data_IF_429610600851
#
_entry.id   IF_429610600851
#
_cell.length_a   1.000
_cell.length_b   1.000
_cell.length_c   1.000
_cell.angle_alpha   90.00
_cell.angle_beta   90.00
_cell.angle_gamma   90.00
#
_symmetry.space_group_name_H-M   'P 1'
#
loop_
_entity.id
_entity.type
_entity.pdbx_description
1 polymer ?
#
# COMPACT_ATOMS: atom_id res chain seq x y z
N UNK A 1 -2.10 -11.57 5.38
CA UNK A 1 -2.23 -11.36 4.30
C UNK A 1 -1.45 -10.00 4.12
N UNK A 2 -1.55 -9.16 4.62
CA UNK A 2 -1.07 -8.05 4.55
C UNK A 2 0.95 -8.24 4.74
N UNK A 3 0.56 -8.68 5.80
CA UNK A 3 1.71 -9.22 6.78
C UNK A 3 2.66 -9.80 5.73
N UNK A 4 2.19 -10.88 5.32
CA UNK A 4 2.49 -12.62 4.69
C UNK A 4 3.39 -11.34 3.79
N UNK A 5 2.00 -10.43 2.79
CA UNK A 5 3.00 -9.59 1.31
C UNK A 5 3.87 -8.80 1.83
N UNK A 6 4.39 -8.18 2.95
CA UNK A 6 5.62 -7.73 3.25
C UNK A 6 6.89 -8.52 3.43
N UNK A 7 6.51 -9.60 4.39
CA UNK A 7 7.29 -10.51 4.93
C UNK A 7 7.96 -11.10 3.49
N UNK A 8 7.19 -11.75 2.89
CA UNK A 8 7.98 -11.90 1.57
C UNK A 8 8.33 -10.36 0.53
N UNK A 9 8.01 -9.65 0.36
CA UNK A 9 9.11 -8.71 -0.07
C UNK A 9 10.19 -8.90 0.12
N UNK A 10 10.34 -8.81 2.06
CA UNK A 10 11.42 -8.28 2.57
C UNK A 10 12.29 -9.36 1.99
N UNK A 11 12.00 -11.08 2.04
CA UNK A 11 12.52 -12.08 1.84
C UNK A 11 13.25 -11.62 0.27
N UNK A 12 12.28 -11.13 -1.10
CA UNK A 12 12.88 -10.84 -2.13
C UNK A 12 13.97 -9.84 -2.47
N UNK A 13 13.89 -8.96 -1.33
CA UNK A 13 14.17 -7.56 -1.44
C UNK A 13 16.07 -7.85 -2.27
N UNK A 14 16.79 -8.29 -2.10
CA UNK A 14 18.17 -8.72 -2.70
C UNK A 14 18.33 -9.59 -3.93
N UNK A 15 17.03 -10.06 -4.43
CA UNK A 15 17.36 -11.58 -4.99
C UNK A 15 16.46 -11.36 -6.32
N UNK A 16 15.23 -10.64 -6.23
CA UNK A 16 14.37 -10.44 -7.36
C UNK A 16 13.07 -9.16 -6.89
N UNK A 17 14.26 -8.08 -7.31
CA UNK A 17 13.61 -6.54 -7.47
C UNK A 17 12.33 -6.26 -7.80
N UNK A 18 12.16 -6.77 -9.09
CA UNK A 18 10.51 -6.90 -9.84
C UNK A 18 9.47 -8.01 -8.59
N UNK A 19 9.97 -8.86 -8.67
CA UNK A 19 8.46 -9.27 -7.41
C UNK A 19 8.44 -8.94 -6.00
N UNK A 20 9.75 -8.30 -5.38
CA UNK A 20 9.87 -7.42 -4.16
C UNK A 20 8.86 -6.11 -4.21
N UNK A 21 8.83 -5.50 -5.52
CA UNK A 21 7.98 -3.77 -5.79
C UNK A 21 6.78 -4.64 -5.56
N UNK A 22 6.35 -5.81 -6.49
CA UNK A 22 5.06 -5.89 -6.71
C UNK A 22 4.75 -6.17 -5.36
N UNK A 23 5.16 -6.96 -4.42
CA UNK A 23 5.07 -7.48 -3.07
C UNK A 23 4.29 -5.85 -2.55
N UNK A 24 5.49 -5.00 -2.04
CA UNK A 24 5.76 -3.99 -1.36
C UNK A 24 4.04 -3.18 -1.91
N UNK A 25 3.79 -3.38 -3.15
CA UNK A 25 2.51 -2.23 -3.40
C UNK A 25 1.52 -3.57 -3.17
N UNK A 26 1.11 -4.49 -2.92
CA UNK A 26 0.11 -5.75 -2.98
C UNK A 26 -0.04 -5.22 -1.10
N UNK A 27 1.26 -5.29 -0.64
CA UNK A 27 0.65 -5.32 0.77
C UNK A 27 0.48 -4.08 1.34
N UNK A 28 0.57 -2.74 0.68
CA UNK A 28 0.54 -1.52 0.68
C UNK A 28 -1.04 -1.19 0.77
N UNK A 29 -1.09 -1.69 -0.54
CA UNK A 29 -3.04 -1.58 -1.11
C UNK A 29 -3.94 -2.53 -0.41
N UNK A 30 -3.70 -3.54 0.59
CA UNK A 30 -4.07 -4.38 1.25
C UNK A 30 -4.17 -3.55 2.50
N UNK A 31 -3.40 -3.65 3.20
CA UNK A 31 -3.38 -2.65 4.05
C UNK A 31 -4.24 -1.34 4.48
N UNK A 32 -4.04 -0.38 2.95
CA UNK A 32 -5.10 1.02 2.65
C UNK A 32 -6.56 0.17 2.44
N UNK A 33 -7.03 -0.96 1.95
CA UNK A 33 -8.52 -1.49 1.87
C UNK A 33 -9.02 -1.43 3.04
N UNK A 34 -7.62 -2.29 3.88
CA UNK A 34 -8.36 -2.71 4.64
C UNK A 34 -8.94 -1.34 6.29
N UNK A 35 -8.33 0.10 5.68
CA UNK A 35 -8.56 1.25 6.54
C UNK A 35 -9.21 1.68 5.65
N UNK A 36 -9.31 1.75 4.94
CA UNK A 36 -10.64 1.95 3.60
C UNK A 36 -12.24 1.41 4.49
N UNK A 37 -12.52 0.14 4.32
CA UNK A 37 -13.45 -0.10 5.35
C UNK A 37 -13.60 -0.01 6.48
N UNK A 38 -12.49 0.03 7.01
CA UNK A 38 -12.90 -0.01 8.90
C UNK A 38 -12.92 1.12 9.21
N UNK A 39 -13.18 2.60 7.61
CA UNK A 39 -13.70 4.30 8.06
C UNK A 39 -15.16 4.03 7.33
N UNK A 40 -15.76 2.56 7.18
CA UNK A 40 -17.06 2.25 6.70
C UNK A 40 -17.28 2.46 4.55
N UNK A 41 -15.77 2.68 4.62
CA UNK A 41 -16.05 2.99 2.70
C UNK A 41 -16.29 1.97 2.35
N UNK A 42 -16.57 1.47 1.20
CA UNK A 42 -16.93 0.46 0.15
C UNK A 42 -16.43 0.17 -1.13
N UNK A 43 -16.34 -0.77 -2.12
CA UNK A 43 -15.90 -0.94 -3.01
C UNK A 43 -17.29 -0.64 -4.01
N UNK A 44 -17.44 0.24 -5.23
CA UNK A 44 -18.09 0.03 -5.47
C UNK A 44 -18.83 -1.08 -6.40
N UNK A 45 -20.06 -1.00 -6.53
CA UNK A 45 -20.94 -2.52 -6.42
C UNK A 45 -20.81 -2.87 -8.03
N UNK A 46 -21.24 -4.27 -7.22
CA UNK A 46 -20.04 -5.45 -8.12
C UNK A 46 -18.47 -5.71 -8.58
N UNK A 47 -17.78 -5.05 -7.67
CA UNK A 47 -16.58 -5.60 -7.09
C UNK A 47 -15.86 -5.57 -6.15
N UNK A 48 -15.00 -6.80 -6.48
CA UNK A 48 -14.19 -7.07 -5.33
C UNK A 48 -13.11 -5.96 -4.15
N UNK A 49 -12.78 -5.00 -5.20
CA UNK A 49 -11.68 -4.18 -4.55
C UNK A 49 -11.67 -2.59 -5.41
N UNK A 50 -11.43 -1.56 -4.58
CA UNK A 50 -11.57 -0.48 -5.37
C UNK A 50 -10.24 -0.36 -6.91
N UNK A 51 -10.37 0.26 -7.43
CA UNK A 51 -9.46 0.94 -8.52
C UNK A 51 -8.15 1.49 -7.93
N UNK A 52 -6.93 0.59 -8.57
CA UNK A 52 -5.91 0.97 -8.14
C UNK A 52 -5.56 2.54 -8.31
N UNK A 53 -5.73 2.78 -9.25
CA UNK A 53 -5.78 4.56 -9.91
C UNK A 53 -6.42 5.25 -8.65
N UNK A 54 -7.53 5.13 -8.73
CA UNK A 54 -8.58 5.74 -7.62
C UNK A 54 -7.82 5.65 -5.84
N UNK A 55 -7.62 5.16 -5.84
CA UNK A 55 -7.67 4.36 -4.05
C UNK A 55 -6.94 5.76 -3.39
N UNK A 56 -5.56 6.45 -3.93
CA UNK A 56 -4.84 7.20 -3.48
C UNK A 56 -5.92 8.33 -3.15
N UNK A 57 -6.43 8.82 -3.98
CA UNK A 57 -7.92 9.56 -3.56
C UNK A 57 -8.63 9.81 -2.87
N UNK A 58 -8.75 8.35 -2.74
CA UNK A 58 -10.34 7.44 -1.44
C UNK A 58 -9.38 7.97 -0.32
N UNK A 59 -8.33 7.73 0.12
CA UNK A 59 -7.60 8.44 1.19
C UNK A 59 -7.50 9.41 1.94
N UNK A 60 -7.84 10.59 1.07
CA UNK A 60 -7.77 11.66 1.05
C UNK A 60 -9.10 12.09 1.95
N UNK A 61 -10.17 11.50 0.78
CA UNK A 61 -11.39 11.97 1.30
C UNK A 61 -12.14 11.25 2.77
N UNK A 62 -11.66 10.05 2.70
CA UNK A 62 -12.56 9.16 3.92
C UNK A 62 -11.78 8.83 5.09
N UNK A 63 -10.36 9.40 5.12
CA UNK A 63 -9.55 9.16 6.46
C UNK A 63 -9.57 10.57 6.93
N UNK A 64 -10.80 11.22 7.05
CA UNK A 64 -10.74 12.45 7.73
C UNK A 64 -11.00 12.30 9.14
N UNK A 65 -11.37 11.21 9.80
CA UNK A 65 -12.23 10.85 10.95
C UNK A 65 -10.63 10.19 12.25
N UNK A 66 -10.37 9.96 11.31
CA UNK A 66 -8.97 8.70 11.51
C UNK A 66 -7.11 9.57 11.64
N UNK A 67 -7.62 9.96 10.64
CA UNK A 67 -6.56 11.47 10.40
C UNK A 67 -6.23 12.48 9.81
N UNK A 68 -6.52 13.81 11.06
CA UNK A 68 -7.18 14.96 10.54
C UNK A 68 -6.43 15.44 9.73
N UNK A 69 -5.26 15.85 9.67
CA UNK A 69 -4.40 16.17 9.30
C UNK A 69 -4.37 15.93 8.05
N UNK A 70 -5.00 16.97 6.78
CA UNK A 70 -5.01 16.95 5.51
C UNK A 70 -3.83 16.51 4.96
N UNK A 71 -2.27 17.24 5.27
CA UNK A 71 -1.35 17.11 4.61
C UNK A 71 -0.81 15.46 4.62
N UNK A 72 -1.16 15.26 5.89
CA UNK A 72 -0.85 13.43 6.32
C UNK A 72 -1.67 12.42 5.37
N UNK A 73 -2.90 12.76 5.02
CA UNK A 73 -3.71 11.93 3.89
C UNK A 73 -2.95 12.46 2.96
N UNK A 74 -2.51 13.40 2.44
CA UNK A 74 -1.86 13.71 1.01
C UNK A 74 -0.44 12.82 1.19
N UNK A 75 0.50 12.77 1.83
CA UNK A 75 1.35 12.23 1.70
C UNK A 75 0.97 10.69 1.58
N UNK A 76 -0.05 10.30 2.54
CA UNK A 76 -0.13 8.19 1.76
C UNK A 76 -0.70 8.29 0.61
N UNK A 77 -1.78 9.12 0.57
CA UNK A 77 -2.06 8.99 -1.07
C UNK A 77 -0.81 9.02 -2.24
N UNK A 78 0.03 9.91 -1.84
CA UNK A 78 1.18 10.59 -2.87
C UNK A 78 2.24 8.88 -2.67
N UNK A 79 2.41 8.73 -1.71
CA UNK A 79 3.02 7.64 -1.22
C UNK A 79 2.48 6.01 -2.26
N UNK A 80 0.99 5.86 -2.10
CA UNK A 80 0.60 4.78 -2.77
C UNK A 80 0.84 5.14 -4.16
N UNK A 81 0.30 6.24 -4.37
CA UNK A 81 0.50 6.40 -6.05
C UNK A 81 1.89 6.31 -6.71
N UNK A 82 3.09 6.76 -5.75
CA UNK A 82 4.14 6.32 -6.72
C UNK A 82 4.55 4.56 -6.25
N UNK A 83 4.28 3.99 -4.99
CA UNK A 83 4.52 2.74 -5.14
C UNK A 83 3.60 2.09 -6.61
N UNK A 84 2.14 2.56 -6.56
CA UNK A 84 1.59 1.77 -8.25
C UNK A 84 2.41 2.06 -9.67
N UNK A 85 2.95 3.47 -9.68
CA UNK A 85 3.44 3.96 -10.58
C UNK A 85 4.70 3.03 -10.89
N UNK A 86 5.59 2.72 -9.99
CA UNK A 86 7.21 1.80 -9.95
C UNK A 86 6.30 0.63 -10.03
N UNK A 87 5.19 -0.32 -9.65
CA UNK A 87 4.65 -1.89 -9.63
C UNK A 87 4.59 -2.23 -11.30
N UNK A 88 3.64 -0.97 -11.98
CA UNK A 88 3.10 -0.41 -13.42
C UNK A 88 4.98 -0.20 -13.91
N UNK A 89 5.47 0.40 -13.93
CA UNK A 89 6.72 0.67 -14.82
C UNK A 89 7.87 -0.76 -14.30
N UNK A 90 7.96 -1.28 -13.19
CA UNK A 90 8.50 -2.56 -12.97
C UNK A 90 8.05 -3.68 -14.09
N UNK A 91 7.06 -3.74 -14.74
CA UNK A 91 6.87 -4.69 -15.50
C UNK A 91 6.98 -4.56 -17.25
N UNK A 92 7.73 -3.37 -17.36
CA UNK A 92 8.07 -2.84 -18.62
C UNK A 92 9.59 -2.07 -18.97
N UNK A 93 9.94 -2.02 -17.61
CA UNK A 93 11.74 -1.44 -17.41
C UNK A 93 12.89 -2.69 -17.56
N UNK A 94 13.88 -2.50 -17.43
CA UNK A 94 14.83 -2.98 -17.38
C UNK A 94 15.19 -3.50 -15.11
N UNK A 95 15.61 -4.85 -14.99
CA UNK A 95 16.04 -5.03 -13.88
C UNK A 95 16.28 -4.07 -13.30
N UNK A 96 17.50 -2.98 -13.66
CA UNK A 96 18.38 -2.33 -12.79
C UNK A 96 17.66 -1.30 -12.70
N UNK A 97 16.88 -0.30 -13.49
CA UNK A 97 16.29 0.43 -13.32
C UNK A 97 15.12 0.29 -12.14
N UNK A 98 14.61 -0.69 -11.78
CA UNK A 98 13.90 -1.53 -10.52
C UNK A 98 14.59 -1.04 -9.32
N UNK A 99 15.86 -1.89 -9.46
CA UNK A 99 17.21 -1.78 -8.28
C UNK A 99 17.11 -0.29 -7.93
N UNK A 100 17.16 0.58 -8.90
CA UNK A 100 17.59 1.91 -7.87
C UNK A 100 16.51 2.80 -7.45
N UNK A 101 15.26 1.96 -7.80
CA UNK A 101 14.22 2.25 -6.80
C UNK A 101 13.36 1.87 -5.79
N UNK A 102 14.25 0.62 -5.78
CA UNK A 102 13.53 -0.38 -4.35
C UNK A 102 13.78 -0.30 -3.00
N UNK A 103 14.85 0.48 -2.67
CA UNK A 103 15.12 1.53 -1.25
C UNK A 103 13.91 1.95 -1.11
N UNK A 104 13.58 2.96 -1.86
CA UNK A 104 12.27 4.43 -2.02
C UNK A 104 11.19 3.27 -1.76
N UNK A 105 10.66 2.49 -2.70
CA UNK A 105 9.72 1.29 -2.69
C UNK A 105 9.42 0.96 -1.41
N UNK A 106 10.68 0.35 -0.64
CA UNK A 106 10.72 -0.25 0.53
C UNK A 106 10.22 0.47 1.91
N UNK A 107 10.91 2.16 1.88
CA UNK A 107 10.63 3.15 2.74
C UNK A 107 9.13 3.50 2.65
N UNK A 108 8.38 3.81 1.60
CA UNK A 108 6.91 4.19 1.28
C UNK A 108 6.41 2.90 1.61
N UNK A 109 6.40 1.41 1.52
CA UNK A 109 5.56 0.61 1.79
C UNK A 109 5.67 0.29 3.55
N UNK A 110 6.59 0.32 3.84
CA UNK A 110 6.54 0.23 5.51
C UNK A 110 5.90 1.39 6.11
N UNK A 111 6.22 2.65 5.99
CA UNK A 111 5.77 3.90 6.14
C UNK A 111 4.04 3.47 6.31
N UNK A 112 3.42 3.15 5.28
CA UNK A 112 1.80 2.92 4.79
C UNK A 112 1.37 2.27 6.13
N UNK A 113 2.20 1.12 6.16
CA UNK A 113 1.64 -0.29 6.68
C UNK A 113 2.13 0.26 7.96
N UNK A 114 2.82 0.62 8.66
CA UNK A 114 2.84 1.23 9.99
C UNK A 114 1.74 2.12 10.63
N UNK A 115 1.60 3.24 9.47
CA UNK A 115 0.43 3.83 9.48
C UNK A 115 -0.89 2.92 10.00
N UNK A 116 -1.14 1.92 9.04
CA UNK A 116 -2.24 1.51 9.20
C UNK A 116 -2.26 0.27 10.42
N UNK A 117 -1.59 -0.04 10.95
CA UNK A 117 -0.68 -0.81 12.47
C UNK A 117 -1.44 0.24 13.45
N UNK A 118 -0.90 1.35 13.49
CA UNK A 118 -1.16 2.32 14.46
C UNK A 118 -2.86 2.63 14.46
N UNK A 119 -3.67 2.42 13.36
CA UNK A 119 -4.91 3.03 13.48
C UNK A 119 -6.07 1.63 13.19
N UNK A 120 -5.80 0.92 12.46
CA UNK A 120 -6.49 -0.38 12.62
C UNK A 120 -5.99 -1.02 14.35
N UNK A 121 -6.94 -1.31 14.54
CA UNK A 121 -7.27 -2.12 16.03
C UNK A 121 -6.63 -3.54 16.04
N UNK A 122 -5.62 -4.11 16.68
CA UNK A 122 -5.47 -5.59 16.74
C UNK A 122 -6.59 -6.36 16.47
N UNK A 123 -6.26 -6.87 15.46
CA UNK A 123 -7.88 -7.84 15.11
C UNK A 123 -7.52 -8.96 16.48
N UNK A 124 -8.21 -9.36 17.22
CA UNK A 124 -8.03 -10.84 18.29
C UNK A 124 -7.73 -11.65 17.12
N UNK A 125 -6.70 -12.45 17.68
CA UNK A 125 -6.55 -13.86 17.12
C UNK A 125 -7.75 -14.85 17.61
N UNK A 126 -8.47 -14.97 16.74
CA UNK A 126 -9.24 -15.82 16.89
C UNK A 126 -8.75 -17.10 17.01
N UNK A 127 -9.04 -17.33 18.31
CA UNK A 127 -8.49 -18.82 19.22
C UNK A 127 -9.58 -20.45 18.75
#
# INVERSE_FOLDING_TARGET
MATDSLVAANRLYAAQSRSSVSRYYYASYQGVSALLLYVGATPPEGREAWAHELTPDLLVEHLRTVIPRTGRRQDLANRLRRLYKVRVSADYISADDVEGSLESVRKDAHFLIKVMQDILPEMPENK
#
